data_IF_175548710235
#
_entry.id   IF_175548710235
#
_cell.length_a   1.000
_cell.length_b   1.000
_cell.length_c   1.000
_cell.angle_alpha   90.00
_cell.angle_beta   90.00
_cell.angle_gamma   90.00
#
_symmetry.space_group_name_H-M   'P 1'
#
loop_
_entity.id
_entity.type
_entity.pdbx_description
1 polymer ?
#
# COMPACT_ATOMS: atom_id res chain seq x y z
N UNK A 1 23.68 12.67 12.09
CA UNK A 1 22.98 12.58 12.12
C UNK A 1 21.58 11.69 12.24
N UNK A 2 21.63 11.79 11.76
CA UNK A 2 20.71 11.26 11.36
C UNK A 2 19.69 10.80 10.86
N UNK A 3 19.34 10.81 10.95
CA UNK A 3 18.19 11.25 10.64
C UNK A 3 16.97 10.08 10.55
N UNK A 4 16.36 10.52 10.70
CA UNK A 4 15.22 9.54 11.32
C UNK A 4 14.22 9.51 9.64
N UNK A 5 14.76 9.85 8.44
CA UNK A 5 14.24 10.03 7.39
C UNK A 5 13.48 8.94 7.03
N UNK A 6 12.30 8.85 6.41
CA UNK A 6 11.80 7.46 5.91
C UNK A 6 12.77 7.21 4.55
N UNK A 7 13.03 5.87 4.43
CA UNK A 7 14.12 5.52 3.59
C UNK A 7 13.36 5.84 2.40
N UNK A 8 11.85 5.79 1.78
CA UNK A 8 11.27 6.34 0.48
C UNK A 8 9.75 7.51 1.01
N UNK A 9 9.35 7.83 0.22
CA UNK A 9 8.55 9.11 0.46
C UNK A 9 7.12 7.83 0.11
N UNK A 10 6.39 8.50 0.85
CA UNK A 10 5.17 7.79 0.75
C UNK A 10 4.13 8.12 0.12
N UNK A 11 4.14 9.51 -0.52
CA UNK A 11 3.83 9.88 -1.22
C UNK A 11 3.34 9.39 -2.90
N UNK A 12 4.80 8.52 -2.84
CA UNK A 12 5.41 7.73 -3.97
C UNK A 12 4.59 6.54 -3.94
N UNK A 13 4.51 6.00 -2.98
CA UNK A 13 3.32 5.00 -2.89
C UNK A 13 1.96 4.87 -2.97
N UNK A 14 1.62 6.20 -2.21
CA UNK A 14 0.02 6.83 -2.61
C UNK A 14 0.10 6.67 -3.93
N UNK A 15 0.71 7.42 -4.67
CA UNK A 15 0.12 7.59 -5.84
C UNK A 15 0.08 6.53 -6.87
N UNK A 16 1.38 5.26 -6.47
CA UNK A 16 0.99 4.00 -6.86
C UNK A 16 -0.28 3.29 -7.01
N UNK A 17 -0.63 3.39 -5.43
CA UNK A 17 -1.64 3.07 -4.81
C UNK A 17 -3.32 4.03 -5.50
N UNK A 18 -3.06 4.77 -5.61
CA UNK A 18 -4.34 5.90 -6.12
C UNK A 18 -4.25 5.77 -7.68
N UNK A 19 -3.55 4.94 -7.97
CA UNK A 19 -3.85 4.67 -9.72
C UNK A 19 -4.79 3.19 -10.20
N UNK A 20 -5.09 2.71 -8.51
CA UNK A 20 -6.12 1.51 -9.06
C UNK A 20 -7.41 1.79 -9.04
N UNK A 21 -8.05 1.98 -9.87
CA UNK A 21 -9.42 2.22 -9.39
C UNK A 21 -10.71 1.69 -8.41
N UNK A 22 -10.24 0.71 -8.26
CA UNK A 22 -10.97 -0.07 -7.06
C UNK A 22 -10.73 1.16 -5.91
N UNK A 23 -9.34 1.46 -5.63
CA UNK A 23 -9.15 1.89 -4.60
C UNK A 23 -9.72 3.74 -4.10
N UNK A 24 -10.72 3.43 -2.95
CA UNK A 24 -11.45 4.47 -2.63
C UNK A 24 -10.68 5.63 -2.10
N UNK A 25 -9.82 5.02 -1.05
CA UNK A 25 -9.08 6.07 0.12
C UNK A 25 -7.40 4.98 0.05
N UNK A 26 -6.38 5.68 0.64
CA UNK A 26 -5.51 5.06 1.22
C UNK A 26 -4.89 6.09 2.56
N UNK A 27 -4.49 5.06 3.27
CA UNK A 27 -3.93 5.80 4.46
C UNK A 27 -3.14 4.99 5.05
N UNK A 28 -2.41 5.60 6.32
CA UNK A 28 -1.65 4.99 7.38
C UNK A 28 -0.62 4.40 6.16
N UNK A 29 0.09 5.12 5.50
CA UNK A 29 1.47 4.16 4.78
C UNK A 29 2.32 4.42 5.49
N UNK A 30 3.40 3.12 5.95
CA UNK A 30 4.26 3.09 6.62
C UNK A 30 5.63 2.61 6.00
N UNK A 31 6.42 2.81 6.25
CA UNK A 31 7.63 2.40 5.84
C UNK A 31 8.77 1.78 6.30
N UNK A 32 9.51 1.13 6.52
CA UNK A 32 10.48 0.22 7.51
C UNK A 32 11.77 0.07 6.35
N UNK A 33 12.96 -0.11 7.25
CA UNK A 33 14.03 -0.72 6.83
C UNK A 33 14.85 0.47 6.45
N UNK A 34 16.03 0.13 5.32
CA UNK A 34 16.69 1.03 4.89
C UNK A 34 17.52 0.59 3.43
N UNK A 35 17.68 1.09 2.65
CA UNK A 35 18.59 1.21 1.45
C UNK A 35 17.86 -0.19 0.71
N UNK A 36 18.05 -1.00 0.19
CA UNK A 36 17.57 -1.86 -0.39
C UNK A 36 16.78 -2.98 0.21
N UNK A 37 16.32 -2.82 1.49
CA UNK A 37 15.81 -3.17 2.14
C UNK A 37 14.28 -3.11 3.15
N UNK A 38 13.59 -2.63 2.16
CA UNK A 38 12.71 -1.76 2.76
C UNK A 38 11.25 -2.47 3.02
N UNK A 39 10.57 -1.82 3.56
CA UNK A 39 9.02 -2.77 4.14
C UNK A 39 8.10 -1.69 4.52
N UNK A 40 6.99 -2.17 3.31
CA UNK A 40 6.20 -0.90 3.42
C UNK A 40 4.40 -1.96 3.49
N UNK A 41 3.70 -0.74 4.53
CA UNK A 41 2.30 -1.30 5.07
C UNK A 41 1.52 -0.31 4.74
N UNK A 42 0.55 -0.73 4.56
CA UNK A 42 -0.42 0.49 4.17
C UNK A 42 -2.37 0.13 4.43
N UNK A 43 -2.88 0.50 4.30
CA UNK A 43 -4.75 0.46 4.56
C UNK A 43 -5.19 1.37 3.01
N UNK A 44 -5.81 0.22 2.81
CA UNK A 44 -6.61 1.05 1.57
C UNK A 44 -8.40 0.53 1.37
N UNK A 45 -8.61 1.32 1.20
CA UNK A 45 -10.12 1.29 1.87
C UNK A 45 -11.28 1.42 0.24
N UNK A 46 -11.88 0.49 0.19
CA UNK A 46 -12.47 0.11 -0.75
C UNK A 46 -14.23 -0.10 -0.71
N UNK A 47 -15.18 -0.09 -1.53
CA UNK A 47 -15.96 -0.40 -1.87
C UNK A 47 -16.97 -1.71 -0.44
N UNK A 48 -17.57 -1.24 -0.21
CA UNK A 48 -18.13 -2.78 0.81
C UNK A 48 -18.53 -3.87 0.45
N UNK A 49 -18.87 -3.72 -0.59
CA UNK A 49 -19.51 -5.22 -1.60
C UNK A 49 -18.11 -5.90 -2.43
N UNK A 50 -17.35 -5.32 -2.33
CA UNK A 50 -15.84 -5.61 -2.84
C UNK A 50 -16.03 -7.23 -2.41
N UNK A 51 -16.00 -8.12 -3.23
CA UNK A 51 -15.82 -9.84 -2.35
C UNK A 51 -13.90 -9.83 -2.42
N UNK A 52 -13.81 -11.09 -1.40
CA UNK A 52 -13.09 -11.66 -0.99
C UNK A 52 -11.79 -11.77 -2.29
N UNK A 53 -12.40 -12.39 -3.25
CA UNK A 53 -11.59 -13.01 -4.70
C UNK A 53 -10.85 -11.14 -4.87
N UNK A 54 -12.00 -10.43 -5.42
CA UNK A 54 -11.42 -9.33 -6.28
C UNK A 54 -10.28 -8.38 -5.07
N UNK A 55 -10.87 -8.43 -3.63
CA UNK A 55 -9.80 -7.33 -2.79
C UNK A 55 -8.64 -8.46 -2.53
N UNK A 56 -8.80 -9.28 -2.81
CA UNK A 56 -7.26 -10.27 -2.85
C UNK A 56 -6.59 -10.10 -3.94
N UNK A 57 -6.91 -9.95 -4.93
CA UNK A 57 -6.48 -9.61 -6.18
C UNK A 57 -6.08 -8.34 -5.96
N UNK A 58 -6.49 -7.57 -6.00
CA UNK A 58 -6.63 -6.13 -6.00
C UNK A 58 -5.17 -5.67 -4.62
N UNK A 59 -5.13 -6.55 -3.35
CA UNK A 59 -3.96 -6.42 -2.54
C UNK A 59 -2.66 -7.42 -3.27
N UNK A 60 -2.74 -8.06 -4.01
CA UNK A 60 -1.84 -8.47 -4.84
C UNK A 60 -0.96 -7.63 -6.17
N UNK A 61 -1.99 -6.75 -7.10
CA UNK A 61 -1.78 -6.04 -7.58
C UNK A 61 -0.88 -5.05 -7.41
N UNK A 62 -1.77 -4.44 -6.27
CA UNK A 62 -1.07 -3.18 -5.45
C UNK A 62 0.89 -3.36 -5.33
N UNK A 63 0.47 -4.85 -4.06
CA UNK A 63 2.38 -5.31 -3.82
C UNK A 63 3.01 -5.17 -4.95
N UNK A 64 2.69 -6.31 -6.15
CA UNK A 64 3.10 -6.38 -7.14
C UNK A 64 3.46 -5.02 -8.14
N UNK A 65 2.83 -3.97 -8.47
CA UNK A 65 3.22 -2.60 -8.51
C UNK A 65 4.20 -1.61 -7.90
N UNK A 66 4.19 -1.76 -6.67
CA UNK A 66 4.94 -1.11 -5.37
C UNK A 66 6.30 -1.47 -5.74
N UNK A 67 6.52 -3.01 -5.44
CA UNK A 67 7.97 -3.65 -5.66
C UNK A 67 8.88 -3.60 -7.11
N UNK A 68 7.47 -3.26 -8.28
CA UNK A 68 8.17 -3.03 -9.50
C UNK A 68 9.18 -1.91 -9.20
N UNK A 69 7.90 -0.50 -9.32
CA UNK A 69 8.50 0.25 -9.33
C UNK A 69 8.92 1.24 -8.64
N UNK A 70 9.47 0.58 -7.44
CA UNK A 70 9.91 1.29 -5.98
C UNK A 70 11.46 0.27 -6.09
N UNK A 71 12.39 0.96 -6.10
CA UNK A 71 13.49 -0.77 -6.05
C UNK A 71 13.73 -0.07 -4.97
N UNK A 72 13.92 -1.52 -4.17
CA UNK A 72 14.59 -1.84 -2.96
C UNK A 72 13.49 -2.20 -2.04
N UNK A 73 12.26 -2.26 -2.64
CA UNK A 73 11.00 -2.40 -1.36
C UNK A 73 11.45 -4.19 -1.81
N UNK A 74 11.30 -4.38 -0.61
CA UNK A 74 11.88 -6.35 0.30
C UNK A 74 9.85 -6.57 0.20
N UNK A 75 9.11 -5.73 0.79
CA UNK A 75 8.07 -6.44 1.07
C UNK A 75 6.83 -5.36 1.24
N UNK A 76 5.62 -5.86 0.96
CA UNK A 76 4.23 -4.85 0.73
C UNK A 76 3.35 -5.97 1.01
N UNK A 77 3.10 -4.98 2.57
CA UNK A 77 1.47 -5.77 3.57
C UNK A 77 0.33 -4.65 3.17
N UNK A 78 -0.74 -4.97 2.69
CA UNK A 78 -1.63 -4.39 2.13
C UNK A 78 -2.85 -4.55 2.88
N UNK A 79 -3.42 -4.09 3.79
CA UNK A 79 -4.72 -4.31 4.33
C UNK A 79 -5.84 -3.76 4.03
N UNK A 80 -7.29 -4.23 3.38
CA UNK A 80 -7.94 -3.98 2.08
C UNK A 80 -9.04 -3.67 3.26
N UNK A 81 -9.75 -2.72 3.80
CA UNK A 81 -10.92 -2.41 4.43
C UNK A 81 -11.33 -1.84 3.49
N UNK A 82 -13.46 -2.23 4.17
CA UNK A 82 -14.46 -1.71 3.60
C UNK A 82 -14.39 -0.14 4.11
N UNK A 83 -15.12 1.08 3.19
CA UNK A 83 -15.01 2.17 3.06
C UNK A 83 -15.81 2.99 4.22
N UNK A 84 -17.18 1.99 4.69
CA UNK A 84 -18.05 1.82 5.73
C UNK A 84 -17.59 0.83 6.50
N UNK A 85 -17.48 1.65 7.81
CA UNK A 85 -17.56 0.33 9.48
C UNK A 85 -18.79 0.30 9.98
N UNK A 86 -19.79 -0.16 9.19
CA UNK A 86 -21.33 -0.80 9.29
C UNK A 86 -21.18 -2.02 10.31
N UNK A 87 -22.08 -1.64 11.09
CA UNK A 87 -22.14 -2.71 12.20
C UNK A 87 -23.60 -3.66 12.00
#
# INVERSE_FOLDING_TARGET
>A
MLCDKAVLDPAQVERIVRSFPEVRDCHEIRTRGRNDDVYVDLHVLVENQMSVLESHRLANGIEQRIKKEIPGVHDVVVHIEPLSHEH
#
